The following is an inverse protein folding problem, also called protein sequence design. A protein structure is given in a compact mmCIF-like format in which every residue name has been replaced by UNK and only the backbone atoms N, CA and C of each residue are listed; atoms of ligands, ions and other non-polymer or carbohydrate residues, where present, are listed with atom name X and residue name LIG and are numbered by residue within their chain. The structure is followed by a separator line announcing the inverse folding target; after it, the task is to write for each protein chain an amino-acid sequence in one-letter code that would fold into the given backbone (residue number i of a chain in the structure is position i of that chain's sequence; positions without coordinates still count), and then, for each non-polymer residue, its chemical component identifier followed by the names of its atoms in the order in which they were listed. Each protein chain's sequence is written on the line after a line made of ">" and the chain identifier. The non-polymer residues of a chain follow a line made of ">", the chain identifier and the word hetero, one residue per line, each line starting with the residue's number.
data_IF_695468024774
#
_entry.id   IF_695468024774
#
_cell.length_a   1.000
_cell.length_b   1.000
_cell.length_c   1.000
_cell.angle_alpha   90.00
_cell.angle_beta   90.00
_cell.angle_gamma   90.00
#
_symmetry.space_group_name_H-M   'P 1'
#
loop_
_entity.id
_entity.type
_entity.pdbx_description
1 polymer ?
#
# COMPACT_ATOMS: atom_id res chain seq x y z
N UNK A 1 14.66 0.25 9.08
CA UNK A 1 14.80 1.24 9.49
C UNK A 1 14.22 2.18 8.44
N UNK A 2 13.74 2.93 8.61
CA UNK A 2 13.15 4.17 8.10
C UNK A 2 14.27 5.58 6.99
N UNK A 3 13.97 5.38 5.28
CA UNK A 3 14.82 5.36 5.05
C UNK A 3 16.27 4.43 4.58
N UNK A 4 16.12 3.55 4.99
CA UNK A 4 16.95 2.28 4.31
C UNK A 4 16.43 1.61 2.95
N UNK A 5 16.84 1.34 2.42
CA UNK A 5 16.82 0.28 1.24
C UNK A 5 15.69 -0.76 1.17
N UNK A 6 14.85 -0.97 0.36
CA UNK A 6 14.34 -2.38 0.06
C UNK A 6 14.13 -2.89 -0.94
N UNK A 7 13.69 -3.73 -1.23
CA UNK A 7 14.11 -5.03 -2.76
C UNK A 7 13.03 -5.24 -3.27
N UNK A 8 11.53 -5.22 -2.59
CA UNK A 8 10.23 -5.88 -3.18
C UNK A 8 9.36 -4.51 -2.86
N UNK A 9 8.53 -3.23 -3.52
CA UNK A 9 7.55 -2.77 -3.36
C UNK A 9 6.34 -3.38 -4.14
N UNK A 10 5.83 -4.93 -4.20
CA UNK A 10 4.92 -5.34 -4.93
C UNK A 10 4.39 -6.35 -3.44
N UNK A 11 5.19 -7.15 -3.07
CA UNK A 11 4.91 -8.12 -2.43
C UNK A 11 6.18 -8.11 -0.60
N UNK A 12 5.06 -8.19 -0.01
CA UNK A 12 5.80 -8.03 1.36
C UNK A 12 6.17 -6.90 1.71
N UNK A 13 5.37 -6.15 1.67
CA UNK A 13 5.57 -4.52 1.37
C UNK A 13 5.29 -3.17 2.85
N UNK A 14 4.91 -4.44 4.27
CA UNK A 14 4.80 -3.97 5.16
C UNK A 14 5.49 -4.18 6.47
N UNK A 15 6.21 -3.89 6.85
CA UNK A 15 7.10 -4.74 8.18
C UNK A 15 6.76 -3.68 9.55
N UNK A 16 7.29 -4.07 10.32
CA UNK A 16 7.42 -3.45 11.54
C UNK A 16 8.69 -2.91 12.47
N UNK A 17 8.92 -1.67 12.83
CA UNK A 17 10.10 -1.66 13.55
C UNK A 17 10.28 -2.39 14.70
N UNK A 18 11.72 -2.03 15.41
CA UNK A 18 11.92 -2.47 16.51
C UNK A 18 10.65 -1.78 17.87
N UNK A 19 10.31 -0.98 17.82
CA UNK A 19 9.76 -0.12 18.57
C UNK A 19 8.00 0.09 18.05
N UNK A 20 7.86 -0.97 17.50
CA UNK A 20 5.86 -1.33 17.15
C UNK A 20 5.43 -0.16 16.11
N UNK A 21 6.31 0.51 15.33
CA UNK A 21 5.61 1.06 14.29
C UNK A 21 5.79 0.31 12.59
N UNK A 22 4.51 0.65 12.46
CA UNK A 22 4.29 -0.02 10.87
C UNK A 22 5.17 0.72 9.66
N UNK A 23 5.96 0.11 9.26
CA UNK A 23 6.51 0.80 7.63
C UNK A 23 6.21 0.33 6.60
N UNK A 24 6.47 0.69 5.26
CA UNK A 24 5.49 0.68 3.76
C UNK A 24 7.43 0.82 3.19
N UNK A 25 7.40 -0.13 2.24
CA UNK A 25 8.61 -0.51 1.16
C UNK A 25 7.89 0.40 -0.02
N UNK A 26 8.36 1.54 -0.30
CA UNK A 26 8.00 2.01 -1.53
C UNK A 26 9.00 2.41 -2.72
N UNK A 27 8.97 2.93 -3.54
CA UNK A 27 9.85 3.72 -4.28
C UNK A 27 9.24 5.06 -4.86
N UNK A 28 9.65 6.45 -4.35
CA UNK A 28 9.31 7.46 -5.28
C UNK A 28 9.54 7.59 -6.78
N UNK A 29 8.82 7.96 -8.07
CA UNK A 29 9.21 7.70 -8.73
C UNK A 29 10.56 8.31 -9.34
N UNK A 30 11.59 7.43 -9.96
CA UNK A 30 12.46 7.36 -10.17
C UNK A 30 13.74 7.63 -8.99
N UNK A 31 13.12 6.88 -8.20
CA UNK A 31 14.38 6.44 -6.95
C UNK A 31 14.07 4.89 -6.00
N UNK A 32 15.57 4.67 -6.17
CA UNK A 32 15.31 3.57 -5.25
C UNK A 32 14.33 3.20 -4.21
N UNK A 33 13.49 2.07 -3.88
CA UNK A 33 13.32 1.48 -2.80
C UNK A 33 13.71 1.52 -1.85
N UNK A 34 12.82 2.56 -0.77
CA UNK A 34 13.03 2.34 0.47
C UNK A 34 11.94 2.46 1.96
N UNK A 35 12.08 2.30 3.07
CA UNK A 35 10.99 2.28 4.00
C UNK A 35 10.47 3.53 4.45
N UNK A 36 8.97 3.77 4.03
CA UNK A 36 8.59 5.05 4.79
C UNK A 36 7.47 4.79 5.69
N UNK A 37 7.28 5.73 6.55
CA UNK A 37 6.18 5.51 7.10
C UNK A 37 5.07 4.82 6.17
N UNK A 38 4.11 4.03 6.67
CA UNK A 38 2.99 3.64 6.62
C UNK A 38 1.68 3.87 6.86
N UNK A 39 0.89 4.12 5.18
CA UNK A 39 -0.99 4.35 5.53
C UNK A 39 -1.32 3.48 6.79
N UNK A 40 -2.36 3.77 7.44
CA UNK A 40 -2.95 2.64 7.93
C UNK A 40 -3.42 1.30 7.17
N UNK A 41 -2.81 0.53 7.79
CA UNK A 41 -2.97 -0.63 7.14
C UNK A 41 -4.34 -1.80 7.20
N UNK A 42 -5.33 -1.82 6.76
CA UNK A 42 -6.86 -3.16 7.27
C UNK A 42 -6.36 -4.02 7.43
N UNK A 43 -5.24 -4.71 8.02
CA UNK A 43 -5.13 -6.25 7.49
C UNK A 43 -5.09 -6.67 6.67
N UNK A 44 -5.30 -8.46 6.48
CA UNK A 44 -5.13 -9.21 5.47
C UNK A 44 -6.41 -9.15 4.78
N UNK A 45 -6.75 -8.85 3.10
CA UNK A 45 -8.07 -8.57 2.49
C UNK A 45 -7.69 -9.33 1.05
N UNK A 46 -9.09 -9.89 0.22
CA UNK A 46 -9.02 -10.22 -1.36
C UNK A 46 -8.96 -9.03 -2.07
N UNK A 47 -7.97 -9.67 -3.67
CA UNK A 47 -8.09 -8.44 -4.49
C UNK A 47 -9.40 -8.66 -4.69
N UNK A 48 -10.15 -7.43 -4.79
CA UNK A 48 -11.70 -7.43 -5.50
C UNK A 48 -12.59 -7.51 -4.80
N UNK A 49 -12.46 -7.36 -3.39
CA UNK A 49 -13.18 -7.21 -2.21
C UNK A 49 -13.90 -5.63 -2.11
N UNK A 50 -14.50 -5.70 -1.26
CA UNK A 50 -15.55 -3.89 -1.23
C UNK A 50 -14.72 -3.48 0.00
N UNK A 51 -14.60 -2.96 -0.19
CA UNK A 51 -13.71 -1.84 0.97
C UNK A 51 -14.85 0.06 1.12
N UNK A 52 -15.75 -0.33 1.21
CA UNK A 52 -16.62 1.23 1.37
C UNK A 52 -15.98 2.37 2.59
N UNK A 53 -16.11 3.11 2.15
CA UNK A 53 -14.81 4.15 3.08
C UNK A 53 -13.75 4.13 3.51
N UNK A 54 -12.94 3.18 2.84
CA UNK A 54 -11.37 3.25 2.97
C UNK A 54 -10.65 3.98 1.77
N UNK A 55 -11.21 4.64 1.11
CA UNK A 55 -10.43 5.29 -0.24
C UNK A 55 -9.14 5.49 -0.14
N UNK A 56 -8.57 4.72 -0.56
CA UNK A 56 -6.88 5.30 -0.51
C UNK A 56 -6.11 4.44 1.01
N UNK A 57 -6.84 3.93 1.69
CA UNK A 57 -6.30 3.07 2.21
C UNK A 57 -5.56 1.90 2.27
N UNK A 58 -4.71 1.10 3.01
CA UNK A 58 -4.04 0.09 2.38
C UNK A 58 -4.48 -1.40 3.01
N UNK A 59 -3.67 -2.67 2.18
CA UNK A 59 -4.21 -3.54 2.97
C UNK A 59 -3.02 -4.82 2.40
N UNK A 60 -3.04 -6.10 2.76
CA UNK A 60 -2.19 -7.29 2.30
C UNK A 60 -2.88 -8.21 1.70
N UNK A 61 -2.71 -8.94 0.54
CA UNK A 61 -3.30 -10.14 0.00
C UNK A 61 -2.69 -11.38 1.28
N UNK A 62 -3.53 -12.07 1.47
CA UNK A 62 -3.10 -13.84 1.55
C UNK A 62 -0.91 -14.10 1.01
N UNK A 63 -1.00 -14.01 -0.23
CA UNK A 63 0.07 -13.84 -1.06
C UNK A 63 1.18 -13.07 -0.51
N UNK A 64 0.75 -11.90 -0.03
CA UNK A 64 1.78 -10.78 0.17
C UNK A 64 1.60 -9.52 -0.81
N UNK A 65 0.31 -9.67 -1.36
CA UNK A 65 0.22 -8.90 -2.82
C UNK A 65 0.13 -7.36 -1.94
N UNK A 66 0.57 -6.12 -2.16
CA UNK A 66 -0.15 -4.80 -2.03
C UNK A 66 -1.38 -4.59 -2.25
N UNK A 67 -1.90 -4.07 -1.58
CA UNK A 67 -3.12 -3.56 -2.02
C UNK A 67 -3.51 -2.37 -1.67
N UNK A 68 -4.05 -1.57 -2.63
CA UNK A 68 -5.05 -0.38 -1.66
C UNK A 68 -6.61 -0.37 -2.44
N UNK A 69 -7.08 0.12 -1.12
CA UNK A 69 -8.64 0.14 -2.13
C UNK A 69 -8.96 1.61 -2.78
N UNK A 70 -9.83 1.37 -3.76
CA UNK A 70 -9.59 2.22 -4.91
C UNK A 70 -11.18 2.64 -5.46
N UNK A 71 -11.94 4.11 -5.16
CA UNK A 71 -13.07 3.89 -5.37
C UNK A 71 -12.90 4.25 -7.57
N UNK A 72 -13.93 3.34 -8.08
CA UNK A 72 -13.93 3.12 -9.20
C UNK A 72 -15.24 2.42 -9.91
N UNK A 73 -16.00 3.10 -11.22
CA UNK A 73 -17.14 2.71 -11.42
C UNK A 73 -18.25 2.35 -10.45
N UNK A 74 -18.47 3.58 -9.48
CA UNK A 74 -19.31 3.85 -8.34
C UNK A 74 -19.09 2.53 -7.71
N UNK A 75 -17.90 1.91 -7.15
CA UNK A 75 -17.63 0.98 -5.71
C UNK A 75 -16.28 1.46 -5.63
N UNK A 76 -15.56 0.65 -4.06
CA UNK A 76 -14.96 1.06 -3.62
C UNK A 76 -14.26 -0.45 -3.62
N UNK A 77 -13.41 -0.65 -4.29
CA UNK A 77 -12.50 -2.40 -4.10
C UNK A 77 -10.97 -2.01 -3.81
N UNK A 78 -10.69 -3.38 -3.11
CA UNK A 78 -9.61 -3.79 -2.93
C UNK A 78 -8.52 -3.79 -4.31
N UNK A 79 -7.94 -3.40 -4.86
CA UNK A 79 -6.89 -3.33 -6.32
C UNK A 79 -5.87 -3.51 -6.02
N UNK A 80 -4.51 -4.17 -6.46
CA UNK A 80 -3.16 -3.86 -6.88
C UNK A 80 -2.57 -2.94 -6.84
N UNK A 81 -1.90 -2.50 -5.54
CA UNK A 81 -1.35 -1.31 -5.40
C UNK A 81 -0.30 -0.83 -5.78
N UNK A 82 0.54 -1.85 -6.74
CA UNK A 82 1.86 -1.73 -7.86
C UNK A 82 1.32 -1.41 -8.71
N UNK A 83 -0.27 -1.61 -9.53
CA UNK A 83 -0.54 -1.26 -10.90
C UNK A 83 -0.84 0.65 -10.47
N UNK A 84 -1.38 1.18 -8.80
CA UNK A 84 -1.68 2.46 -9.25
C UNK A 84 -0.36 2.96 -8.60
N UNK A 85 0.99 2.67 -8.78
CA UNK A 85 2.00 3.86 -8.06
C UNK A 85 2.50 4.19 -9.37
N UNK A 86 1.97 3.63 -10.91
CA UNK A 86 2.23 4.26 -12.15
C UNK A 86 1.29 5.74 -11.88
N UNK A 87 0.47 5.91 -11.41
CA UNK A 87 -0.44 7.15 -11.40
C UNK A 87 -1.43 7.50 -10.19
N UNK A 88 -0.44 7.77 -9.08
CA UNK A 88 -1.01 8.42 -7.81
C UNK A 88 -2.29 9.44 -8.48
N UNK A 89 -3.66 9.29 -7.34
CA UNK A 89 -4.34 10.13 -7.48
C UNK A 89 -3.53 10.59 -5.93
N UNK A 90 -3.34 12.05 -6.17
CA UNK A 90 -3.03 13.07 -5.36
C UNK A 90 -4.61 12.86 -4.19
N UNK A 91 -3.49 12.79 -2.31
CA UNK A 91 -4.78 13.11 -1.71
C UNK A 91 -5.65 13.98 -1.79
N UNK A 92 -6.95 13.82 -1.59
CA UNK A 92 -7.75 15.10 -1.68
C UNK A 92 -7.42 16.36 -0.87
N UNK A 93 -7.41 17.85 -1.77
CA UNK A 93 -7.34 19.02 -0.94
C UNK A 93 -8.39 19.22 0.07
#
# INVERSE_FOLDING_TARGET
>A
MLGSYCNNTTYYVFGVTDWGRLVFCGSPRRYEPRWFRSPEMHGIKNEGDLCPSLDGEVAQAPDGLFLTCVAKDNRSYWARGDQSVGGGNPPPQ
#
